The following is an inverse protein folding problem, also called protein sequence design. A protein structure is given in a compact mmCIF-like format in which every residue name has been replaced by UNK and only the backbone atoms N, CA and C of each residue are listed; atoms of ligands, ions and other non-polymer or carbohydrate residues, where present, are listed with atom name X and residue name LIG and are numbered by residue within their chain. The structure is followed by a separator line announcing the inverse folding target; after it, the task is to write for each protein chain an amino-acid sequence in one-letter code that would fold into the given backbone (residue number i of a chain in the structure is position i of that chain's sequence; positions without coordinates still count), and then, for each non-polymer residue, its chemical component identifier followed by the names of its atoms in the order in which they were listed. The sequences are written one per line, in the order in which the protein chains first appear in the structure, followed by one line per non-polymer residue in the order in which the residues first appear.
data_IF_253468302573
#
_entry.id   IF_253468302573
#
_cell.length_a   1.000
_cell.length_b   1.000
_cell.length_c   1.000
_cell.angle_alpha   90.00
_cell.angle_beta   90.00
_cell.angle_gamma   90.00
#
_symmetry.space_group_name_H-M   'P 1'
#
loop_
_entity.id
_entity.type
_entity.pdbx_description
1 polymer ?
#
# COMPACT_ATOMS: atom_id res chain seq x y z
N UNK A 1 26.73 -6.71 -0.33
CA UNK A 1 26.27 -6.16 -1.28
C UNK A 1 25.50 -4.54 -1.67
N UNK A 2 25.77 -4.48 -2.68
CA UNK A 2 25.25 -3.09 -2.65
C UNK A 2 24.07 -2.71 -3.62
N UNK A 3 22.74 -2.65 -2.31
CA UNK A 3 21.25 -2.62 -3.27
C UNK A 3 21.08 -1.35 -4.07
N UNK A 4 20.45 -1.02 -4.73
CA UNK A 4 20.12 -0.09 -5.66
C UNK A 4 18.12 -0.23 -5.12
N UNK A 5 17.53 0.60 -3.86
CA UNK A 5 16.13 0.34 -4.48
C UNK A 5 15.23 1.47 -5.06
N UNK A 6 14.41 1.23 -5.76
CA UNK A 6 14.31 2.29 -6.91
C UNK A 6 12.37 2.43 -6.54
N UNK A 7 11.94 3.42 -6.07
CA UNK A 7 10.13 3.35 -5.69
C UNK A 7 9.76 4.75 -6.46
N UNK A 8 8.62 4.63 -6.17
CA UNK A 8 7.36 6.05 -7.15
C UNK A 8 7.28 7.19 -6.02
N UNK A 9 7.49 6.61 -4.61
CA UNK A 9 7.58 7.65 -3.56
C UNK A 9 8.07 6.67 -2.46
N UNK A 10 8.28 7.29 -1.28
CA UNK A 10 9.08 7.44 0.09
C UNK A 10 8.49 7.73 0.97
N UNK A 11 6.72 8.54 1.13
CA UNK A 11 5.99 8.99 1.59
C UNK A 11 4.68 8.06 1.84
N UNK A 12 4.07 8.50 2.63
CA UNK A 12 2.51 8.18 2.70
C UNK A 12 1.61 8.45 1.74
N UNK A 13 2.55 8.84 0.63
CA UNK A 13 1.79 9.13 -0.92
C UNK A 13 1.41 7.64 -1.50
N UNK A 14 2.63 6.78 -1.06
CA UNK A 14 2.29 5.53 -1.44
C UNK A 14 1.62 4.61 -0.79
N UNK A 15 1.04 5.08 0.55
CA UNK A 15 0.26 4.01 1.16
C UNK A 15 0.74 2.95 1.80
N UNK A 16 0.06 1.83 1.94
CA UNK A 16 0.61 0.17 2.14
C UNK A 16 1.98 0.43 1.94
N UNK A 17 2.12 0.45 0.09
CA UNK A 17 3.24 0.28 -0.40
C UNK A 17 4.41 0.91 0.52
N UNK A 18 4.39 2.38 1.07
CA UNK A 18 5.79 3.06 1.94
C UNK A 18 6.09 2.02 3.36
N UNK A 19 4.79 1.75 3.92
CA UNK A 19 4.96 0.79 5.31
C UNK A 19 5.82 -0.10 5.49
N UNK A 20 5.53 -1.16 4.00
CA UNK A 20 5.75 -1.91 3.43
C UNK A 20 7.69 -2.17 3.19
N UNK A 21 7.71 -1.28 1.87
CA UNK A 21 9.06 -0.95 2.17
C UNK A 21 9.38 0.00 2.74
N UNK A 22 9.56 0.46 3.70
CA UNK A 22 10.08 1.28 4.75
C UNK A 22 10.64 0.02 6.15
N UNK A 23 9.42 -0.89 6.59
CA UNK A 23 9.83 -2.14 7.31
C UNK A 23 10.89 -3.06 7.09
N UNK A 24 10.37 -3.14 5.81
CA UNK A 24 11.82 -4.08 5.10
C UNK A 24 12.94 -3.78 4.70
N UNK A 25 13.14 -2.65 4.75
CA UNK A 25 14.41 -1.84 3.72
C UNK A 25 15.76 -1.97 5.66
N UNK A 26 14.62 -0.83 6.53
CA UNK A 26 15.28 -0.90 7.67
C UNK A 26 15.11 -1.73 8.93
N UNK A 27 15.11 -3.00 8.29
CA UNK A 27 14.99 -4.22 9.06
C UNK A 27 16.65 -4.31 9.28
N UNK A 28 17.37 -4.99 10.59
CA UNK A 28 18.09 -5.21 11.00
C UNK A 28 19.08 -6.64 10.17
N UNK A 29 18.54 -7.14 9.63
CA UNK A 29 19.32 -7.99 8.58
C UNK A 29 19.33 -7.52 7.70
N UNK A 30 19.16 -6.70 7.07
CA UNK A 30 19.73 -5.53 5.77
C UNK A 30 21.18 -4.87 6.78
N UNK A 31 21.07 -4.54 7.88
CA UNK A 31 22.61 -3.82 7.69
C UNK A 31 24.28 -3.99 7.44
N UNK A 32 23.79 -5.47 7.28
CA UNK A 32 25.00 -5.56 6.53
C UNK A 32 25.26 -5.51 4.98
N UNK A 33 24.09 -4.66 4.46
CA UNK A 33 24.19 -4.45 3.05
C UNK A 33 24.34 -2.97 2.78
N UNK A 34 25.14 -2.56 2.00
CA UNK A 34 24.99 -1.06 1.51
C UNK A 34 23.68 -0.91 0.74
N UNK A 35 22.47 0.07 1.23
CA UNK A 35 21.16 0.13 0.66
C UNK A 35 21.47 0.80 0.72
N UNK A 36 20.50 2.32 -0.94
CA UNK A 36 19.97 3.25 -1.71
C UNK A 36 19.34 3.32 -2.01
N UNK A 37 18.57 4.57 -2.06
CA UNK A 37 17.24 4.60 -2.15
C UNK A 37 17.18 5.58 -2.93
N UNK A 38 16.13 5.30 -4.46
CA UNK A 38 15.71 6.14 -5.20
C UNK A 38 14.43 6.85 -5.52
N UNK A 39 14.16 7.78 -5.39
CA UNK A 39 12.83 8.23 -5.46
C UNK A 39 12.31 9.69 -6.13
N UNK A 40 11.41 9.55 -6.54
CA UNK A 40 10.54 10.84 -6.43
C UNK A 40 10.26 11.68 -5.07
N UNK A 41 10.23 13.10 -5.40
CA UNK A 41 9.99 14.09 -4.04
C UNK A 41 8.45 14.58 -4.01
N UNK A 42 8.27 14.35 -2.89
CA UNK A 42 6.50 14.79 -3.02
C UNK A 42 6.35 15.96 -1.53
N UNK A 43 5.14 15.90 -1.38
CA UNK A 43 5.03 16.91 -0.37
C UNK A 43 5.00 16.36 0.65
N UNK A 44 5.24 15.29 1.53
CA UNK A 44 5.46 15.02 2.49
C UNK A 44 6.57 14.53 3.03
N UNK A 45 7.61 14.77 1.82
CA UNK A 45 9.14 14.67 2.37
C UNK A 45 9.64 14.78 3.48
N UNK A 46 9.27 15.88 3.86
CA UNK A 46 9.76 16.75 5.39
C UNK A 46 9.37 15.78 6.37
N UNK A 47 8.71 15.60 6.40
CA UNK A 47 7.75 14.60 7.30
C UNK A 47 7.96 12.99 7.47
N UNK A 48 8.07 12.61 6.40
CA UNK A 48 8.47 11.05 6.31
C UNK A 48 9.85 10.52 6.06
N UNK A 49 10.59 11.52 5.73
CA UNK A 49 11.93 11.17 5.48
C UNK A 49 12.85 10.69 6.46
N UNK A 50 12.51 10.94 7.80
CA UNK A 50 13.33 10.76 9.10
C UNK A 50 13.30 9.15 9.34
N UNK A 51 11.90 8.67 9.00
CA UNK A 51 11.76 7.23 9.24
C UNK A 51 12.35 6.32 8.67
N UNK A 52 13.52 6.52 7.75
CA UNK A 52 14.19 5.91 6.47
C UNK A 52 15.39 5.66 7.23
N UNK A 53 15.43 5.91 8.74
CA UNK A 53 16.63 5.97 9.26
C UNK A 53 17.85 6.85 8.81
N UNK A 54 18.98 5.83 8.50
CA UNK A 54 20.05 6.51 7.79
C UNK A 54 20.56 5.45 6.55
N UNK A 55 19.48 5.30 6.02
CA UNK A 55 19.48 4.64 4.73
C UNK A 55 19.68 5.75 3.32
N UNK A 56 21.02 5.88 2.32
CA UNK A 56 20.59 7.36 2.09
C UNK A 56 19.91 7.12 0.75
N UNK A 57 19.23 8.64 0.64
CA UNK A 57 17.97 8.08 -0.48
C UNK A 57 18.35 9.98 -1.10
N UNK A 58 18.48 9.34 -2.72
CA UNK A 58 18.44 10.19 -3.50
C UNK A 58 17.28 10.54 -4.25
N UNK A 59 16.81 11.39 -3.88
CA UNK A 59 15.46 12.36 -4.58
C UNK A 59 15.75 13.25 -5.70
N UNK A 60 14.70 12.94 -6.72
CA UNK A 60 14.66 13.18 -8.32
C UNK A 60 13.07 14.53 -8.32
N UNK A 61 13.40 15.71 -9.01
CA UNK A 61 12.15 15.76 -9.28
C UNK A 61 11.59 15.48 -10.29
N UNK A 62 9.74 15.11 -10.38
CA UNK A 62 9.15 14.72 -11.50
C UNK A 62 8.16 15.56 -12.42
N UNK A 63 9.07 15.18 -13.43
CA UNK A 63 8.38 15.67 -14.85
C UNK A 63 7.05 15.68 -15.22
N UNK A 64 6.46 15.79 -16.23
CA UNK A 64 4.85 15.73 -17.36
C UNK A 64 5.29 14.47 -17.00
N UNK A 65 4.37 13.04 -16.78
CA UNK A 65 3.88 12.13 -16.50
C UNK A 65 5.01 11.27 -16.19
N UNK A 66 5.36 11.96 -14.74
CA UNK A 66 6.83 11.38 -14.14
C UNK A 66 7.67 11.00 -14.84
N UNK A 67 8.64 11.53 -15.89
CA UNK A 67 9.60 11.36 -16.46
C UNK A 67 10.67 12.39 -15.80
N UNK A 68 11.65 11.66 -15.42
CA UNK A 68 13.01 12.12 -15.32
C UNK A 68 14.35 11.75 -15.59
N UNK A 69 14.79 13.11 -16.62
CA UNK A 69 16.03 12.78 -17.30
C UNK A 69 17.38 12.66 -16.38
N UNK A 70 17.11 13.25 -15.21
CA UNK A 70 18.04 12.80 -14.11
C UNK A 70 18.25 11.67 -13.25
N UNK A 71 16.88 10.84 -12.93
CA UNK A 71 17.17 9.88 -12.09
C UNK A 71 16.95 8.65 -13.16
N UNK A 72 17.16 8.34 -14.42
CA UNK A 72 17.62 7.77 -15.92
C UNK A 72 18.91 7.66 -15.59
N UNK A 73 19.74 9.21 -15.93
CA UNK A 73 20.99 9.25 -15.71
C UNK A 73 21.77 8.63 -14.99
N UNK A 74 20.66 9.08 -13.71
CA UNK A 74 21.46 8.26 -12.63
C UNK A 74 21.37 7.02 -12.16
N UNK A 75 20.42 6.66 -12.57
CA UNK A 75 20.61 5.05 -12.61
C UNK A 75 21.43 4.10 -13.72
N UNK A 76 21.51 4.96 -15.22
CA UNK A 76 22.51 4.63 -15.78
C UNK A 76 24.35 4.41 -14.81
N UNK A 77 24.60 5.16 -14.39
CA UNK A 77 25.67 5.94 -13.31
C UNK A 77 25.98 4.66 -12.28
N UNK A 78 24.90 4.42 -12.00
CA UNK A 78 25.20 3.69 -10.34
C UNK A 78 25.51 2.53 -10.87
N UNK A 79 26.77 2.07 -9.48
CA UNK A 79 26.95 1.05 -9.81
C UNK A 79 26.41 0.13 -8.37
N UNK A 80 25.56 -1.33 -8.55
CA UNK A 80 24.87 -1.90 -7.41
C UNK A 80 25.05 -3.19 -8.05
N UNK A 81 24.62 -4.59 -6.60
CA UNK A 81 25.22 -5.84 -7.27
C UNK A 81 23.32 -6.12 -7.36
N UNK A 82 22.30 -5.46 -7.03
CA UNK A 82 21.12 -5.54 -7.31
C UNK A 82 20.31 -4.77 -7.39
N UNK A 83 19.52 -4.31 -8.55
CA UNK A 83 18.32 -3.68 -8.49
C UNK A 83 16.72 -3.84 -7.80
N UNK A 84 16.36 -3.40 -6.88
CA UNK A 84 15.28 -3.72 -6.29
C UNK A 84 13.74 -2.99 -6.64
N UNK A 85 12.86 -3.03 -7.75
CA UNK A 85 11.95 -2.27 -7.99
C UNK A 85 10.97 -2.64 -7.12
N UNK A 86 9.94 -1.50 -6.59
CA UNK A 86 9.47 -0.99 -5.68
C UNK A 86 8.03 -0.99 -6.33
N UNK A 87 6.57 -1.51 -6.71
CA UNK A 87 5.40 -1.08 -7.45
C UNK A 87 5.75 -0.81 -8.78
N UNK A 88 4.57 -1.02 -9.93
CA UNK A 88 4.49 -0.97 -11.09
C UNK A 88 3.69 0.44 -11.79
N UNK A 89 3.81 0.93 -13.04
CA UNK A 89 2.96 1.79 -13.68
C UNK A 89 3.34 3.15 -13.29
N UNK A 90 4.59 3.42 -12.98
CA UNK A 90 5.36 4.61 -13.03
C UNK A 90 6.50 4.84 -14.01
N UNK A 91 6.67 5.71 -14.12
CA UNK A 91 8.31 5.82 -14.65
C UNK A 91 9.82 5.33 -14.22
N UNK A 92 9.52 5.00 -13.32
CA UNK A 92 10.65 4.36 -12.12
C UNK A 92 10.69 2.58 -13.00
N UNK A 93 9.58 2.03 -13.11
CA UNK A 93 9.25 0.79 -14.23
C UNK A 93 9.68 0.83 -15.41
N UNK A 94 9.76 1.88 -16.11
CA UNK A 94 10.24 1.99 -17.35
C UNK A 94 11.51 1.60 -17.26
N UNK A 95 12.51 2.15 -16.09
CA UNK A 95 13.90 2.26 -16.06
C UNK A 95 14.53 0.69 -15.88
N UNK A 96 13.84 -0.03 -15.52
CA UNK A 96 13.87 -1.73 -15.16
C UNK A 96 14.53 -1.95 -16.60
N UNK A 97 13.76 -1.82 -17.93
CA UNK A 97 13.91 -2.13 -19.24
C UNK A 97 15.41 -1.53 -19.53
N UNK A 98 15.74 -0.27 -19.12
CA UNK A 98 16.94 0.36 -19.15
C UNK A 98 18.04 -0.19 -18.50
N UNK A 99 17.70 -0.22 -17.07
CA UNK A 99 18.93 -1.32 -16.31
C UNK A 99 19.58 -1.58 -16.93
N UNK A 100 18.66 -3.05 -17.24
CA UNK A 100 19.02 -4.38 -18.09
C UNK A 100 19.91 -4.10 -19.25
N UNK A 101 20.29 -3.09 -19.79
CA UNK A 101 20.95 -2.78 -21.16
C UNK A 101 22.18 -2.26 -20.91
N UNK A 102 22.68 -1.61 -19.67
CA UNK A 102 23.52 -1.07 -19.13
C UNK A 102 24.25 -2.34 -18.19
N UNK A 103 23.91 -3.04 -17.19
CA UNK A 103 24.38 -3.74 -15.78
C UNK A 103 23.41 -4.97 -16.13
N UNK A 104 24.62 -5.77 -15.89
CA UNK A 104 24.55 -7.17 -15.33
C UNK A 104 23.90 -7.42 -14.17
N UNK A 105 23.89 -6.58 -13.32
CA UNK A 105 23.14 -6.83 -11.89
C UNK A 105 21.75 -6.91 -12.32
N UNK A 106 20.97 -8.54 -11.23
CA UNK A 106 19.54 -8.50 -11.68
C UNK A 106 19.10 -7.96 -11.25
N UNK A 107 17.36 -7.96 -11.48
CA UNK A 107 16.46 -7.60 -11.46
C UNK A 107 15.72 -7.84 -10.39
N UNK A 108 14.66 -7.38 -9.28
CA UNK A 108 14.04 -8.18 -8.47
C UNK A 108 12.99 -6.83 -8.28
N UNK A 109 11.70 -7.63 -8.36
CA UNK A 109 10.50 -6.63 -8.39
C UNK A 109 9.40 -6.75 -8.13
N UNK A 110 8.75 -6.17 -6.89
CA UNK A 110 8.10 -6.54 -5.69
C UNK A 110 6.29 -5.60 -6.74
N UNK A 111 5.91 -6.11 -7.09
CA UNK A 111 4.19 -5.47 -7.48
C UNK A 111 3.77 -4.72 -6.20
N UNK A 112 3.17 -5.34 -5.73
CA UNK A 112 2.68 -4.88 -4.53
C UNK A 112 1.07 -5.30 -4.75
N UNK A 113 0.80 -6.18 -5.52
CA UNK A 113 -1.13 -6.32 -6.47
C UNK A 113 -1.12 -5.60 -7.17
N UNK A 114 -0.41 -5.30 -7.91
CA UNK A 114 -0.80 -4.08 -9.00
C UNK A 114 -0.81 -5.10 -10.39
N UNK A 115 -0.58 -5.81 -10.51
CA UNK A 115 -0.67 -7.04 -11.27
C UNK A 115 -2.53 -7.68 -11.45
N UNK A 116 -2.93 -7.83 -9.97
CA UNK A 116 -4.35 -8.21 -9.87
C UNK A 116 -5.23 -7.80 -11.31
N UNK A 117 -6.23 -8.94 -11.30
CA UNK A 117 -6.77 -9.15 -12.68
C UNK A 117 -7.66 -7.81 -12.83
N UNK A 118 -8.25 -7.09 -11.59
CA UNK A 118 -9.61 -6.77 -11.29
C UNK A 118 -9.23 -5.08 -10.96
N UNK A 119 -7.45 -4.91 -10.72
CA UNK A 119 -6.40 -3.50 -11.28
C UNK A 119 -6.78 -3.20 -12.59
N UNK A 120 -6.33 -4.60 -13.40
CA UNK A 120 -6.04 -4.42 -15.03
C UNK A 120 -7.10 -4.12 -15.51
N UNK A 121 -8.37 -4.84 -15.11
CA UNK A 121 -9.42 -4.86 -16.38
C UNK A 121 -10.04 -3.47 -15.93
N UNK A 122 -10.09 -3.01 -14.92
CA UNK A 122 -10.22 -1.19 -14.64
C UNK A 122 -9.56 -0.04 -15.65
N UNK A 123 -8.32 -0.82 -15.94
CA UNK A 123 -8.00 0.24 -16.58
C UNK A 123 -8.48 0.72 -18.40
N UNK A 124 -8.90 1.46 -18.26
CA UNK A 124 -9.10 1.09 -20.05
C UNK A 124 -8.37 1.03 -21.03
N UNK A 125 -9.04 0.77 -22.41
CA UNK A 125 -8.30 -0.16 -23.40
C UNK A 125 -7.16 0.67 -23.70
N UNK A 126 -6.95 1.93 -23.80
CA UNK A 126 -5.88 3.09 -24.22
C UNK A 126 -4.94 3.01 -23.27
N UNK A 127 -5.05 2.85 -22.02
CA UNK A 127 -4.22 3.07 -21.23
C UNK A 127 -3.91 1.88 -21.56
N UNK A 128 -4.46 0.60 -21.00
CA UNK A 128 -3.50 -1.05 -21.09
C UNK A 128 -2.74 -1.30 -22.28
N UNK A 129 -3.19 -0.46 -23.46
CA UNK A 129 -2.38 -0.72 -24.75
C UNK A 129 -1.07 0.31 -24.20
N UNK A 130 -1.23 1.24 -23.95
CA UNK A 130 0.24 2.25 -23.40
C UNK A 130 0.77 1.64 -22.83
N UNK A 131 -0.17 0.93 -21.71
CA UNK A 131 0.98 0.35 -20.54
C UNK A 131 1.85 -0.82 -20.89
N UNK A 132 1.26 -1.93 -21.72
CA UNK A 132 1.82 -2.86 -22.74
C UNK A 132 2.91 -2.32 -22.82
N UNK A 133 2.97 -1.82 -23.97
CA UNK A 133 3.61 -0.96 -25.26
C UNK A 133 5.20 -0.67 -24.14
N UNK A 134 5.14 0.55 -23.28
CA UNK A 134 6.15 0.77 -22.62
C UNK A 134 6.65 0.36 -21.65
N UNK A 135 5.81 -0.61 -20.91
CA UNK A 135 6.32 -0.93 -19.13
C UNK A 135 6.64 -2.70 -19.49
N UNK A 136 6.20 -3.23 -20.94
CA UNK A 136 6.67 -4.78 -20.99
C UNK A 136 7.95 -5.10 -20.83
N UNK A 137 8.71 -4.22 -21.66
CA UNK A 137 10.12 -4.29 -21.62
C UNK A 137 10.44 -4.59 -20.31
N UNK A 138 10.06 -3.48 -19.20
CA UNK A 138 10.86 -3.47 -17.78
C UNK A 138 10.41 -5.01 -17.58
N UNK A 139 8.74 -5.42 -17.24
CA UNK A 139 8.60 -6.30 -16.89
C UNK A 139 9.05 -7.89 -17.59
N UNK A 140 9.87 -8.10 -18.49
CA UNK A 140 10.56 -9.27 -19.05
C UNK A 140 11.28 -8.94 -18.72
N UNK A 141 12.68 -7.71 -18.43
CA UNK A 141 13.82 -7.90 -17.63
C UNK A 141 13.51 -8.32 -16.15
N UNK A 142 12.79 -8.87 -15.52
CA UNK A 142 13.14 -8.96 -13.98
C UNK A 142 13.09 -10.26 -14.21
N UNK A 143 14.37 -10.38 -13.34
CA UNK A 143 15.04 -11.95 -13.12
C UNK A 143 14.21 -12.68 -12.12
N UNK A 144 13.80 -11.63 -10.93
CA UNK A 144 12.80 -12.63 -10.07
C UNK A 144 11.49 -11.25 -9.54
N UNK A 145 10.35 -12.34 -9.19
CA UNK A 145 9.09 -11.03 -8.77
C UNK A 145 9.80 -11.69 -7.17
N UNK A 146 9.30 -10.76 -5.99
CA UNK A 146 9.00 -10.73 -5.28
C UNK A 146 7.34 -10.58 -5.17
N UNK A 147 6.38 -12.03 -4.54
CA UNK A 147 4.98 -11.95 -4.61
C UNK A 147 4.63 -11.90 -2.97
N UNK A 148 3.53 -10.97 -2.20
CA UNK A 148 3.93 -11.42 -0.77
C UNK A 148 3.00 -12.83 -0.27
N UNK A 149 1.94 -13.29 -1.42
CA UNK A 149 1.23 -14.44 -1.26
C UNK A 149 1.24 -15.10 -2.26
N UNK A 150 0.42 -16.31 -2.16
CA UNK A 150 0.20 -17.25 -3.23
C UNK A 150 -0.87 -16.43 -4.69
N UNK A 151 -1.63 -15.55 -3.91
CA UNK A 151 -2.58 -15.51 -5.10
C UNK A 151 -1.70 -14.03 -5.51
N UNK A 152 -1.00 -13.20 -5.27
CA UNK A 152 -0.01 -12.62 -6.25
C UNK A 152 1.00 -12.98 -6.97
N UNK A 153 1.47 -14.31 -6.46
CA UNK A 153 1.97 -15.80 -7.71
C UNK A 153 1.19 -15.83 -8.50
N UNK A 154 -0.42 -16.28 -8.29
CA UNK A 154 -0.93 -16.29 -9.55
C UNK A 154 -1.96 -15.34 -10.83
N UNK A 155 -1.47 -13.73 -9.99
CA UNK A 155 -1.94 -12.61 -11.06
C UNK A 155 -0.80 -12.24 -11.45
N UNK A 156 0.37 -12.39 -11.15
CA UNK A 156 1.66 -12.20 -11.79
C UNK A 156 1.70 -13.62 -12.99
N UNK A 157 1.38 -14.47 -12.65
CA UNK A 157 1.17 -15.60 -13.80
C UNK A 157 0.38 -15.55 -14.98
N UNK A 158 -1.12 -15.03 -14.57
CA UNK A 158 -2.08 -14.59 -15.51
C UNK A 158 -1.71 -13.53 -16.00
N UNK A 159 -1.17 -12.96 -15.41
CA UNK A 159 -0.57 -11.21 -16.42
C UNK A 159 0.30 -11.79 -17.56
N UNK A 160 0.73 -13.15 -17.48
CA UNK A 160 2.05 -13.97 -18.55
C UNK A 160 3.16 -14.00 -18.32
N UNK A 161 3.45 -13.85 -17.05
CA UNK A 161 5.48 -13.62 -16.66
C UNK A 161 5.83 -14.89 -16.48
N UNK A 162 6.76 -15.05 -16.81
CA UNK A 162 7.44 -16.28 -16.57
C UNK A 162 8.59 -16.55 -15.92
N UNK A 163 9.23 -15.56 -15.24
CA UNK A 163 10.49 -15.73 -14.47
C UNK A 163 10.20 -16.15 -13.13
N UNK A 164 11.18 -16.58 -12.57
CA UNK A 164 11.05 -16.96 -11.12
C UNK A 164 10.08 -16.08 -10.08
N UNK A 165 9.53 -16.38 -9.46
CA UNK A 165 9.03 -16.01 -8.06
C UNK A 165 9.21 -16.34 -7.17
N UNK A 166 9.83 -15.68 -5.79
CA UNK A 166 9.71 -15.83 -4.51
C UNK A 166 8.58 -15.50 -3.89
N UNK A 167 7.76 -16.19 -2.79
CA UNK A 167 6.78 -15.54 -1.97
C UNK A 167 7.71 -15.66 -0.80
N UNK A 168 7.76 -14.29 -0.22
CA UNK A 168 7.65 -13.70 1.18
C UNK A 168 6.72 -12.73 1.22
N UNK A 169 5.77 -12.78 2.00
CA UNK A 169 5.05 -12.11 3.19
C UNK A 169 5.82 -11.34 3.56
N UNK A 170 4.98 -9.81 3.82
CA UNK A 170 5.17 -8.62 4.29
C UNK A 170 5.14 -9.01 6.12
N UNK A 171 6.51 -8.64 6.37
CA UNK A 171 6.51 -8.59 8.22
C UNK A 171 5.89 -7.17 8.55
N UNK A 172 5.57 -6.79 9.85
CA UNK A 172 5.21 -5.86 10.62
C UNK A 172 6.03 -5.96 11.87
N UNK A 173 6.14 -4.42 12.33
CA UNK A 173 6.72 -4.76 13.35
C UNK A 173 6.19 -4.18 15.00
N UNK A 174 5.55 -5.64 15.57
CA UNK A 174 4.89 -5.50 16.75
C UNK A 174 4.68 -4.31 17.87
N UNK A 175 3.61 -3.72 18.08
CA UNK A 175 3.70 -3.07 19.10
C UNK A 175 4.40 -3.49 20.33
N UNK A 176 5.59 -2.37 20.49
CA UNK A 176 6.32 -2.07 21.84
C UNK A 176 6.03 -1.54 23.07
N UNK A 177 4.13 -1.20 23.01
CA UNK A 177 4.08 -0.67 24.03
C UNK A 177 3.87 -1.39 25.17
N UNK A 178 3.77 -0.87 26.49
CA UNK A 178 3.63 -1.18 27.68
C UNK A 178 2.04 -0.27 27.90
N UNK A 179 2.01 1.04 27.08
CA UNK A 179 0.86 2.32 27.32
C UNK A 179 -0.49 1.52 27.51
N UNK A 180 -1.32 1.06 28.69
CA UNK A 180 -2.81 1.04 28.22
C UNK A 180 -3.24 1.98 27.29
N UNK A 181 -4.01 1.93 26.50
CA UNK A 181 -5.27 2.88 26.18
C UNK A 181 -6.26 2.73 26.83
N UNK A 182 -7.11 3.57 27.27
CA UNK A 182 -8.50 3.81 27.65
C UNK A 182 -9.26 4.15 26.70
N UNK A 183 -10.23 3.01 26.39
CA UNK A 183 -11.51 3.30 25.36
C UNK A 183 -12.06 4.69 25.54
N UNK A 184 -12.42 5.37 24.88
CA UNK A 184 -13.38 6.88 25.05
C UNK A 184 -14.64 6.37 25.37
N UNK A 185 -15.55 5.58 25.61
CA UNK A 185 -16.63 5.10 25.69
C UNK A 185 -16.61 3.50 25.80
N UNK A 186 -17.71 3.06 26.58
CA UNK A 186 -18.34 1.60 26.56
C UNK A 186 -18.88 0.93 25.45
N UNK A 187 -18.54 1.41 24.21
CA UNK A 187 -19.15 1.20 23.57
C UNK A 187 -18.20 -0.14 22.57
N UNK A 188 -19.11 -1.29 21.47
CA UNK A 188 -17.98 -1.78 20.65
C UNK A 188 -17.45 -0.75 19.35
N UNK A 189 -16.33 -1.12 19.22
CA UNK A 189 -15.81 -0.54 17.54
C UNK A 189 -15.40 -1.50 16.53
N UNK A 190 -16.20 -1.30 15.51
CA UNK A 190 -15.54 -1.73 14.18
C UNK A 190 -14.50 -0.83 13.82
N UNK A 191 -13.26 -1.23 13.60
CA UNK A 191 -12.64 -0.56 12.54
C UNK A 191 -12.39 -0.87 11.06
N UNK A 192 -12.06 -0.13 10.87
CA UNK A 192 -11.86 0.43 8.93
C UNK A 192 -10.59 0.72 8.84
N UNK A 193 -9.28 0.49 8.23
CA UNK A 193 -8.36 1.58 7.87
C UNK A 193 -7.96 1.66 6.74
N UNK A 194 -8.20 2.32 6.35
CA UNK A 194 -7.20 2.47 4.78
C UNK A 194 -7.83 3.50 4.00
N UNK A 195 -7.06 3.34 2.69
CA UNK A 195 -7.53 4.49 1.47
C UNK A 195 -9.08 4.63 1.52
N UNK A 196 -9.96 6.12 1.36
CA UNK A 196 -11.19 5.68 0.62
C UNK A 196 -11.63 5.78 -0.67
N UNK A 197 -11.15 4.75 -1.07
CA UNK A 197 -11.36 3.86 -2.76
C UNK A 197 -12.70 2.92 -2.95
N UNK A 198 -12.90 2.90 -4.04
CA UNK A 198 -14.31 2.06 -4.62
C UNK A 198 -13.57 0.59 -4.28
N UNK A 199 -12.10 0.65 -5.01
CA UNK A 199 -11.54 -1.17 -4.44
C UNK A 199 -11.74 -1.33 -2.85
N UNK A 200 -12.12 -0.62 -1.77
CA UNK A 200 -11.96 -0.95 -0.76
C UNK A 200 -13.40 -1.45 -0.07
N UNK A 201 -14.10 -1.39 -0.69
CA UNK A 201 -15.65 -1.90 -0.55
C UNK A 201 -15.94 -1.31 0.71
N UNK A 202 -16.06 0.18 0.82
CA UNK A 202 -16.54 0.73 2.32
C UNK A 202 -18.29 0.97 1.99
N UNK A 203 -18.69 1.02 0.88
CA UNK A 203 -19.61 1.60 0.22
C UNK A 203 -20.78 0.17 0.21
N UNK A 204 -19.96 -1.09 -0.10
CA UNK A 204 -20.81 -2.45 0.45
C UNK A 204 -20.94 -2.97 1.87
N UNK A 205 -19.91 -2.52 2.69
CA UNK A 205 -19.86 -2.23 4.18
C UNK A 205 -20.83 -1.76 4.58
N UNK A 206 -21.40 -0.16 4.33
CA UNK A 206 -22.41 0.37 4.32
C UNK A 206 -23.60 -0.03 4.47
N UNK A 207 -23.73 -0.51 3.29
CA UNK A 207 -24.74 -0.69 2.39
C UNK A 207 -25.74 -2.26 3.19
N UNK A 208 -24.71 -3.25 3.98
CA UNK A 208 -24.99 -4.25 4.53
C UNK A 208 -25.11 -3.65 5.73
N UNK A 209 -24.55 -2.57 6.50
CA UNK A 209 -25.07 -1.97 8.32
C UNK A 209 -26.20 -1.44 7.70
N UNK A 210 -26.87 -0.80 6.92
CA UNK A 210 -27.95 -0.16 6.92
C UNK A 210 -29.04 -1.58 5.94
N UNK A 211 -28.74 -2.11 5.78
CA UNK A 211 -29.38 -3.70 5.97
C UNK A 211 -30.00 -4.49 7.18
N UNK A 212 -28.78 -4.55 8.02
CA UNK A 212 -29.12 -5.38 9.49
C UNK A 212 -29.40 -4.25 10.24
N UNK A 213 -29.41 -2.73 10.20
CA UNK A 213 -29.96 -2.38 11.27
C UNK A 213 -31.98 -2.50 10.50
N UNK A 214 -32.24 -2.31 9.19
CA UNK A 214 -33.61 -2.07 9.11
C UNK A 214 -33.82 -3.81 9.63
N UNK A 215 -33.44 -4.95 9.19
CA UNK A 215 -34.21 -6.07 9.70
C UNK A 215 -33.95 -6.07 11.12
N UNK A 216 -33.08 -5.55 11.77
CA UNK A 216 -32.83 -5.52 13.47
C UNK A 216 -32.78 -3.82 14.12
N UNK A 217 -33.31 -3.23 14.20
CA UNK A 217 -32.98 -1.52 14.89
C UNK A 217 -31.55 -1.50 16.05
N UNK A 218 -31.95 -2.53 17.05
CA UNK A 218 -31.40 -2.60 18.07
C UNK A 218 -29.74 -3.40 17.72
N UNK A 219 -29.38 -3.82 16.92
CA UNK A 219 -28.12 -4.69 16.93
C UNK A 219 -26.94 -3.66 16.48
N UNK A 220 -26.80 -2.39 16.28
CA UNK A 220 -26.05 -1.76 16.81
C UNK A 220 -25.80 -0.52 17.53
N UNK A 221 -26.77 -0.84 18.79
CA UNK A 221 -27.45 0.08 20.14
C UNK A 221 -25.96 0.23 20.65
N UNK A 222 -24.64 -0.24 20.97
CA UNK A 222 -23.62 -0.21 21.59
C UNK A 222 -22.27 -0.30 21.06
N UNK A 223 -22.79 -0.36 19.39
CA UNK A 223 -21.65 -0.22 18.29
C UNK A 223 -21.65 0.80 17.54
N UNK A 224 -19.89 1.07 17.58
CA UNK A 224 -19.32 2.46 16.44
C UNK A 224 -18.58 1.65 15.31
N UNK A 225 -18.59 2.52 13.87
CA UNK A 225 -18.18 2.52 13.43
C UNK A 225 -17.05 3.55 12.98
N UNK A 226 -16.05 2.80 13.06
CA UNK A 226 -14.82 4.02 12.79
C UNK A 226 -14.59 3.66 11.28
N UNK A 227 -14.28 4.51 10.46
CA UNK A 227 -13.84 4.39 9.12
C UNK A 227 -12.68 5.46 9.25
N UNK A 228 -11.67 5.14 9.31
CA UNK A 228 -10.33 5.87 9.29
C UNK A 228 -9.15 6.02 7.60
N UNK A 229 -9.35 6.78 7.16
CA UNK A 229 -8.46 6.72 5.87
C UNK A 229 -8.23 8.56 5.12
N UNK A 230 -7.22 8.33 4.35
CA UNK A 230 -7.74 9.98 3.67
C UNK A 230 -8.19 9.56 2.11
N UNK A 231 -9.26 10.63 1.83
CA UNK A 231 -10.14 10.74 1.03
C UNK A 231 -9.37 10.41 -0.30
N UNK A 232 -9.57 9.80 -1.58
CA UNK A 232 -9.09 9.32 -2.66
C UNK A 232 -10.64 9.79 -3.84
N UNK A 233 -10.26 11.00 -4.69
CA UNK A 233 -10.94 11.20 -5.82
C UNK A 233 -12.96 11.24 -5.17
N UNK A 234 -12.72 11.66 -4.17
CA UNK A 234 -14.40 12.72 -3.40
C UNK A 234 -14.95 11.09 -3.32
N UNK A 235 -14.51 10.16 -2.77
CA UNK A 235 -14.71 9.08 -2.53
C UNK A 235 -15.89 9.32 -0.93
N UNK A 236 -15.14 10.08 0.04
CA UNK A 236 -15.83 10.03 1.14
C UNK A 236 -17.12 10.52 0.81
N UNK A 237 -17.20 11.91 -0.04
CA UNK A 237 -18.73 12.53 0.37
C UNK A 237 -19.87 11.41 -0.55
N UNK A 238 -19.27 10.50 -1.49
CA UNK A 238 -20.45 9.50 -1.81
C UNK A 238 -20.57 8.50 -0.60
N UNK A 239 -19.76 8.07 0.21
CA UNK A 239 -20.07 7.20 1.50
C UNK A 239 -20.69 7.64 2.60
N UNK A 240 -20.65 9.33 2.74
CA UNK A 240 -21.30 10.43 3.46
C UNK A 240 -22.27 10.37 3.41
N UNK A 241 -23.35 10.00 1.95
CA UNK A 241 -24.50 10.07 1.31
C UNK A 241 -24.69 8.99 1.72
N UNK A 242 -24.36 7.48 1.88
CA UNK A 242 -24.87 6.65 2.13
C UNK A 242 -25.37 6.24 3.64
N UNK A 243 -24.24 6.82 4.55
CA UNK A 243 -24.53 7.00 5.92
C UNK A 243 -26.01 7.54 6.34
N UNK A 244 -25.79 9.06 5.35
CA UNK A 244 -26.91 9.88 5.86
C UNK A 244 -28.43 9.59 5.02
N UNK A 245 -28.48 8.67 4.23
CA UNK A 245 -29.44 8.36 3.45
C UNK A 245 -30.03 7.25 4.36
N UNK A 246 -29.50 6.49 4.99
CA UNK A 246 -29.86 5.13 5.43
C UNK A 246 -29.97 5.55 7.27
N UNK A 247 -29.77 6.46 7.64
CA UNK A 247 -30.12 7.07 9.35
C UNK A 247 -28.69 6.38 10.14
N UNK A 248 -27.37 6.54 9.85
CA UNK A 248 -26.09 5.74 10.09
C UNK A 248 -25.73 6.81 10.85
N UNK A 249 -25.74 7.84 10.95
CA UNK A 249 -24.81 9.35 11.45
C UNK A 249 -24.44 8.90 12.86
N UNK A 250 -25.50 8.07 13.51
CA UNK A 250 -25.14 7.78 15.11
C UNK A 250 -24.26 6.69 15.61
N UNK A 251 -23.69 6.03 14.25
CA UNK A 251 -23.49 4.67 14.57
C UNK A 251 -21.99 4.49 13.56
N UNK A 252 -21.80 5.54 12.73
CA UNK A 252 -20.91 5.77 11.71
C UNK A 252 -19.94 6.57 11.85
N UNK A 253 -18.43 6.98 12.13
CA UNK A 253 -17.71 7.84 12.13
C UNK A 253 -16.44 8.14 11.31
N UNK A 254 -16.42 9.16 10.65
CA UNK A 254 -15.49 9.44 9.35
C UNK A 254 -14.14 10.43 10.62
N UNK A 255 -12.92 9.54 10.33
CA UNK A 255 -11.76 10.20 11.53
C UNK A 255 -10.66 11.29 10.34
N UNK A 256 -10.64 10.53 9.23
CA UNK A 256 -9.80 11.18 7.99
C UNK A 256 -8.62 10.53 8.11
N UNK A 257 -7.55 10.66 7.26
CA UNK A 257 -6.43 10.31 7.29
C UNK A 257 -5.70 10.36 8.89
N UNK A 258 -5.73 9.16 9.54
CA UNK A 258 -4.20 9.09 10.62
C UNK A 258 -3.31 8.32 10.99
N UNK A 259 -2.19 8.76 11.35
CA UNK A 259 -0.76 8.31 11.15
C UNK A 259 -0.32 8.47 12.57
N UNK A 260 0.98 7.86 12.64
CA UNK A 260 1.71 7.31 13.86
C UNK A 260 0.55 7.21 15.42
N UNK A 261 0.79 8.29 16.40
CA UNK A 261 0.17 7.78 17.64
C UNK A 261 -1.09 7.72 17.78
N UNK A 262 -1.90 8.53 16.63
CA UNK A 262 -3.22 8.60 16.56
C UNK A 262 -3.63 7.42 16.04
N UNK A 263 -2.90 7.17 14.49
CA UNK A 263 -3.25 4.78 14.26
C UNK A 263 -3.65 4.35 15.03
N UNK A 264 -2.32 4.06 15.69
CA UNK A 264 -2.02 3.33 17.05
C UNK A 264 -3.55 3.40 17.97
N UNK A 265 -3.52 4.46 18.51
CA UNK A 265 -5.44 4.48 19.08
C UNK A 265 -6.17 3.92 19.00
N UNK A 266 -6.16 4.42 17.64
CA UNK A 266 -7.76 3.37 16.89
C UNK A 266 -7.40 2.12 16.96
N UNK A 267 -6.96 1.08 16.90
CA UNK A 267 -6.17 0.19 16.73
C UNK A 267 -6.58 -0.67 18.14
N UNK A 268 -6.23 0.03 19.16
CA UNK A 268 -5.53 -0.24 20.78
C UNK A 268 -6.94 0.17 21.35
N UNK A 269 -8.41 0.79 20.71
CA UNK A 269 -9.31 0.84 20.80
C UNK A 269 -10.22 0.19 20.39
N UNK A 270 -10.23 -0.44 19.14
CA UNK A 270 -10.82 -1.40 18.44
C UNK A 270 -11.07 -2.98 19.11
N UNK A 271 -12.29 -3.51 18.60
CA UNK A 271 -13.01 -4.86 19.48
C UNK A 271 -12.86 -5.68 18.33
N UNK A 272 -13.05 -5.16 16.81
CA UNK A 272 -12.61 -5.67 15.88
C UNK A 272 -12.44 -5.14 14.44
N UNK A 273 -11.58 -5.85 13.31
CA UNK A 273 -11.02 -5.06 12.32
C UNK A 273 -12.23 -5.26 10.91
N UNK A 274 -12.11 -4.89 10.08
CA UNK A 274 -12.82 -5.06 8.97
C UNK A 274 -12.40 -4.67 8.17
N UNK A 275 -12.29 -5.33 6.61
CA UNK A 275 -11.76 -5.17 5.62
C UNK A 275 -12.40 -5.30 4.15
N UNK A 276 -13.92 -4.97 3.80
CA UNK A 276 -14.64 -5.15 2.36
C UNK A 276 -13.50 -5.20 1.75
N UNK A 277 -12.63 -5.26 1.04
CA UNK A 277 -11.87 -4.95 0.01
C UNK A 277 -12.38 -5.77 -1.27
N UNK A 278 -12.30 -5.60 -2.57
CA UNK A 278 -12.68 -6.49 -3.43
C UNK A 278 -11.62 -7.57 -4.25
N UNK A 279 -10.60 -6.65 -3.31
CA UNK A 279 -8.73 -7.65 -3.61
C UNK A 279 -7.51 -6.78 -2.94
N UNK A 280 -7.34 -8.00 -2.78
CA UNK A 280 -6.00 -7.19 -1.74
C UNK A 280 -4.75 -8.58 -2.54
N UNK A 281 -3.64 -8.49 -1.99
CA UNK A 281 -2.15 -8.85 -2.22
C UNK A 281 -2.46 -9.27 -0.70
N UNK A 282 -1.55 -8.94 0.10
CA UNK A 282 -0.98 -8.93 1.70
C UNK A 282 -1.38 -7.56 2.29
N UNK A 283 -2.73 -7.43 2.87
CA UNK A 283 -2.58 -5.98 3.21
C UNK A 283 -1.81 -6.04 4.75
N UNK A 284 -1.12 -4.43 4.84
CA UNK A 284 -0.20 -4.33 6.04
C UNK A 284 -1.57 -4.11 7.19
N UNK A 285 -2.74 -3.56 6.69
CA UNK A 285 -3.61 -3.24 7.90
C UNK A 285 -4.62 -4.31 8.92
N UNK A 286 -4.70 -5.53 7.83
CA UNK A 286 -4.25 -6.42 8.73
C UNK A 286 -3.32 -7.53 9.27
N UNK A 287 -2.25 -7.32 9.38
CA UNK A 287 -1.19 -7.54 9.83
C UNK A 287 -0.94 -7.04 11.28
N UNK A 288 -1.44 -5.60 10.91
CA UNK A 288 -1.43 -4.43 12.05
C UNK A 288 -2.51 -4.89 13.19
N UNK A 289 -3.83 -5.16 12.21
CA UNK A 289 -4.88 -5.89 13.27
C UNK A 289 -4.63 -6.71 14.20
N UNK A 290 -4.21 -7.60 13.22
CA UNK A 290 -3.42 -8.96 13.93
C UNK A 290 -2.29 -8.81 15.14
N UNK A 291 -1.57 -7.32 15.22
CA UNK A 291 -0.89 -7.37 15.65
C UNK A 291 -0.72 -6.68 17.25
N UNK A 292 -2.47 -6.04 17.44
CA UNK A 292 -3.23 -5.76 18.04
C UNK A 292 -4.25 -6.80 18.42
N UNK A 293 -4.43 -8.09 18.26
CA UNK A 293 -5.14 -9.03 18.75
C UNK A 293 -6.48 -8.88 18.18
N UNK A 294 -7.09 -8.23 17.28
CA UNK A 294 -8.35 -7.96 16.41
C UNK A 294 -8.97 -9.12 15.72
N UNK A 295 -9.53 -9.81 16.10
CA UNK A 295 -10.75 -9.99 15.10
C UNK A 295 -11.29 -9.66 13.43
N UNK A 296 -10.41 -10.47 13.07
CA UNK A 296 -10.67 -9.41 11.32
C UNK A 296 -11.65 -10.22 10.25
N UNK A 297 -12.63 -9.51 9.73
CA UNK A 297 -13.60 -9.41 9.46
C UNK A 297 -13.44 -9.62 7.50
#
# INVERSE_FOLDING_TARGET
MNILICTYSITRTAGGVFDAVKDLFTNKTFHKHNLKIISFSDKHIDEDISSWKNIPIQLFKAGPLLYSRQMKRYMIATNADILHMEALWRYPHILMGIWSKYHTAPIICSPHGMLDPYIISTQGKIKRIISHLFFQKGLESVNCYHALCQKELEDIRAYGLKQPIAIIPNGINLPKTTKKYVKPDSNYHLLYLGRLHPKKGIDILLQAIATLKKENPNIFNNWIIDIVGWDHENCQTKLEHIVHSNNLKEIVTFHGGLFGEDKIKMYANADAYILPSHGEGLPMTILEAWSWKLPVV
#
